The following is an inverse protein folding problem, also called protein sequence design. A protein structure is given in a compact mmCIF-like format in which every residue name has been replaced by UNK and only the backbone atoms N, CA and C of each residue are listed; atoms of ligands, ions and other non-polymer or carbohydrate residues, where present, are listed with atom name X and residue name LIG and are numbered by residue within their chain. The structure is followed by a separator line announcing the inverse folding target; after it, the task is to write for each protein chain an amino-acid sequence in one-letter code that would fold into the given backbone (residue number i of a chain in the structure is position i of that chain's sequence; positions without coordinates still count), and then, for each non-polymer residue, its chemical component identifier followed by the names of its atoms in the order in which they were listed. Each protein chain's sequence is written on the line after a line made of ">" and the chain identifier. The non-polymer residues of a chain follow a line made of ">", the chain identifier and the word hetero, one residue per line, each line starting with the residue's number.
data_IF_418999326707
#
_entry.id   IF_418999326707
#
_cell.length_a   1.000
_cell.length_b   1.000
_cell.length_c   1.000
_cell.angle_alpha   90.00
_cell.angle_beta   90.00
_cell.angle_gamma   90.00
#
_symmetry.space_group_name_H-M   'P 1'
#
loop_
_entity.id
_entity.type
_entity.pdbx_description
1 polymer ?
#
# COMPACT_ATOMS: atom_id res chain seq x y z
N UNK A 1 51.17 35.57 -28.91
CA UNK A 1 50.28 36.13 -29.88
C UNK A 1 49.06 35.53 -30.69
N UNK A 2 48.02 35.30 -29.91
CA UNK A 2 46.83 34.38 -30.44
C UNK A 2 46.06 35.38 -31.91
N UNK A 3 46.38 34.56 -32.63
CA UNK A 3 45.78 34.65 -34.02
C UNK A 3 44.07 34.80 -34.27
N UNK A 4 43.64 35.95 -34.91
CA UNK A 4 42.56 37.22 -34.65
C UNK A 4 41.20 35.95 -35.48
N UNK A 5 42.30 35.22 -36.32
CA UNK A 5 41.31 33.92 -36.80
C UNK A 5 40.85 32.93 -36.11
N UNK A 6 41.23 32.57 -35.05
CA UNK A 6 40.63 31.75 -34.07
C UNK A 6 39.95 31.75 -33.15
N UNK A 7 39.83 33.64 -33.01
CA UNK A 7 39.07 34.31 -32.38
C UNK A 7 37.74 33.82 -32.86
N UNK A 8 37.44 34.44 -34.48
CA UNK A 8 36.59 34.38 -35.03
C UNK A 8 35.34 33.09 -35.20
N UNK A 9 36.36 32.01 -35.38
CA UNK A 9 36.17 30.98 -35.58
C UNK A 9 35.00 30.23 -33.94
N UNK A 10 36.18 30.20 -33.02
CA UNK A 10 35.08 30.21 -31.98
C UNK A 10 34.11 30.74 -31.52
N UNK A 11 33.94 32.47 -32.01
CA UNK A 11 32.62 32.86 -31.76
C UNK A 11 31.83 32.54 -32.50
N UNK A 12 32.35 32.61 -33.74
CA UNK A 12 30.62 31.51 -34.75
C UNK A 12 30.17 30.13 -34.58
N UNK A 13 31.66 29.24 -33.84
CA UNK A 13 30.43 28.20 -32.92
C UNK A 13 29.99 28.10 -32.18
N UNK A 14 30.10 29.61 -30.96
CA UNK A 14 29.57 29.46 -30.05
C UNK A 14 28.05 30.20 -30.25
N UNK A 15 27.80 30.68 -31.49
CA UNK A 15 26.89 31.27 -32.04
C UNK A 15 25.67 30.19 -32.09
N UNK A 16 26.71 29.14 -33.23
CA UNK A 16 26.02 28.28 -33.71
C UNK A 16 25.18 27.24 -32.34
N UNK A 17 26.10 27.24 -31.52
CA UNK A 17 25.87 25.87 -30.52
C UNK A 17 24.22 26.57 -29.48
N UNK A 18 24.49 28.13 -29.37
CA UNK A 18 23.48 28.67 -28.72
C UNK A 18 22.09 28.70 -29.52
N UNK A 19 22.38 29.26 -30.78
CA UNK A 19 20.83 28.79 -31.70
C UNK A 19 20.49 27.24 -32.09
N UNK A 20 21.12 26.45 -31.87
CA UNK A 20 20.71 24.93 -31.85
C UNK A 20 20.14 24.60 -30.36
N UNK A 21 20.84 25.04 -29.48
CA UNK A 21 20.27 24.93 -28.18
C UNK A 21 19.16 26.13 -27.76
N UNK A 22 18.87 26.79 -28.26
CA UNK A 22 17.67 27.99 -28.90
C UNK A 22 16.35 27.23 -29.28
N UNK A 23 16.77 26.37 -30.26
CA UNK A 23 15.86 25.42 -30.99
C UNK A 23 15.84 23.93 -30.47
N UNK A 24 15.88 23.82 -28.74
CA UNK A 24 15.27 23.31 -28.47
C UNK A 24 13.85 23.33 -28.54
N UNK A 25 12.83 22.71 -29.13
CA UNK A 25 11.58 23.09 -30.07
C UNK A 25 10.97 23.28 -28.70
N UNK A 26 10.28 24.74 -29.08
CA UNK A 26 9.12 25.11 -28.27
C UNK A 26 7.89 23.73 -28.56
N UNK A 27 7.85 23.55 -27.54
CA UNK A 27 7.22 22.38 -26.88
C UNK A 27 5.60 23.19 -27.94
N UNK A 28 5.06 22.52 -28.97
CA UNK A 28 3.90 23.22 -29.29
C UNK A 28 2.79 22.18 -28.40
N UNK A 29 1.79 23.02 -27.40
CA UNK A 29 1.13 22.52 -26.86
C UNK A 29 -0.41 23.04 -27.46
N UNK A 30 -1.34 22.13 -27.45
CA UNK A 30 -2.76 22.32 -27.78
C UNK A 30 -3.67 22.94 -26.80
N UNK A 31 -3.44 24.03 -26.62
CA UNK A 31 -3.96 24.80 -25.99
C UNK A 31 -5.89 24.42 -25.58
N UNK A 32 -6.43 24.25 -24.97
CA UNK A 32 -7.83 23.89 -23.86
C UNK A 32 -8.92 25.24 -24.04
N UNK A 33 -8.17 26.42 -24.25
CA UNK A 33 -8.87 27.57 -23.96
C UNK A 33 -9.25 27.77 -25.90
N UNK A 34 -8.61 27.10 -26.76
CA UNK A 34 -8.74 27.31 -27.88
C UNK A 34 -9.80 26.53 -28.43
N UNK A 35 -10.47 25.58 -27.83
CA UNK A 35 -11.65 24.86 -28.22
C UNK A 35 -12.88 25.27 -27.25
N UNK A 36 -12.83 26.73 -26.58
CA UNK A 36 -13.53 27.33 -26.01
C UNK A 36 -14.09 27.34 -24.22
N UNK A 37 -12.66 26.34 -23.98
CA UNK A 37 -12.75 26.36 -22.35
C UNK A 37 -13.12 27.55 -21.89
N UNK A 38 -13.53 27.66 -20.43
CA UNK A 38 -13.49 28.97 -19.97
C UNK A 38 -13.72 28.98 -18.73
N UNK A 39 -12.83 29.06 -17.87
CA UNK A 39 -12.73 29.05 -16.58
C UNK A 39 -14.07 29.85 -15.60
N UNK A 40 -14.60 30.93 -16.31
CA UNK A 40 -15.45 31.36 -15.61
C UNK A 40 -17.35 30.98 -16.33
N UNK A 41 -16.83 30.24 -16.92
CA UNK A 41 -18.13 29.53 -17.59
C UNK A 41 -18.23 28.21 -16.44
N UNK A 42 -19.51 28.29 -15.66
CA UNK A 42 -19.71 27.37 -14.38
C UNK A 42 -20.71 26.60 -15.38
N UNK A 43 -21.04 25.89 -16.31
CA UNK A 43 -21.94 25.25 -17.09
C UNK A 43 -20.87 24.10 -17.55
N UNK A 44 -21.67 22.75 -17.88
CA UNK A 44 -20.87 21.59 -18.32
C UNK A 44 -19.87 22.09 -20.02
N UNK A 45 -18.52 21.59 -19.78
CA UNK A 45 -17.58 22.13 -20.60
C UNK A 45 -17.34 20.54 -21.42
N UNK A 46 -18.10 19.45 -20.85
CA UNK A 46 -17.33 18.34 -21.09
C UNK A 46 -17.23 17.97 -22.48
N UNK A 47 -17.85 19.00 -24.01
CA UNK A 47 -17.87 18.52 -25.17
C UNK A 47 -16.70 19.36 -25.57
N UNK A 48 -16.46 20.53 -25.04
CA UNK A 48 -15.17 21.15 -25.02
C UNK A 48 -14.18 21.13 -25.32
N UNK A 49 -13.94 20.33 -24.24
CA UNK A 49 -12.78 19.16 -23.31
C UNK A 49 -12.53 18.15 -24.20
N UNK A 50 -13.65 17.26 -24.56
CA UNK A 50 -13.47 15.96 -25.54
C UNK A 50 -12.93 16.70 -26.77
N UNK A 51 -13.29 17.61 -27.90
CA UNK A 51 -12.79 17.78 -28.73
C UNK A 51 -11.21 18.30 -28.73
N UNK A 52 -10.93 19.50 -27.30
CA UNK A 52 -9.61 19.47 -27.01
C UNK A 52 -8.54 18.39 -26.79
N UNK A 53 -8.85 17.98 -26.31
CA UNK A 53 -8.29 15.92 -25.70
C UNK A 53 -8.21 15.14 -27.31
N UNK A 54 -9.03 15.32 -28.09
CA UNK A 54 -9.41 14.63 -29.11
C UNK A 54 -8.19 15.30 -30.53
N UNK A 55 -8.24 16.52 -30.71
CA UNK A 55 -7.24 17.24 -30.84
C UNK A 55 -5.83 17.13 -30.56
N UNK A 56 -5.41 17.49 -29.48
CA UNK A 56 -3.86 17.02 -28.78
C UNK A 56 -3.78 15.31 -29.45
N UNK A 57 -4.20 14.56 -28.96
CA UNK A 57 -3.86 13.28 -29.42
C UNK A 57 -3.38 12.86 -31.22
N UNK A 58 -4.62 13.62 -32.13
CA UNK A 58 -4.70 13.58 -33.36
C UNK A 58 -3.29 14.16 -33.94
N UNK A 59 -2.99 15.56 -33.20
CA UNK A 59 -1.90 16.15 -33.29
C UNK A 59 -0.32 15.48 -33.26
N UNK A 60 -0.64 14.73 -31.85
CA UNK A 60 0.26 14.25 -30.69
C UNK A 60 1.24 15.18 -30.42
N UNK A 61 0.55 16.09 -29.85
CA UNK A 61 0.87 17.12 -29.14
C UNK A 61 0.54 17.28 -27.62
N UNK A 62 0.95 17.60 -26.71
CA UNK A 62 0.42 17.85 -25.25
C UNK A 62 -0.87 18.81 -25.05
N UNK A 63 -1.75 18.41 -24.70
CA UNK A 63 -3.24 18.88 -24.05
C UNK A 63 -2.59 19.92 -22.76
N UNK A 64 -2.42 21.62 -22.60
CA UNK A 64 -2.09 22.18 -22.00
C UNK A 64 -3.83 22.74 -21.57
N UNK A 65 -4.21 22.88 -19.92
CA UNK A 65 -4.66 23.29 -19.54
C UNK A 65 -4.55 24.56 -18.58
N UNK A 66 -4.91 25.49 -18.61
CA UNK A 66 -4.85 27.14 -17.71
C UNK A 66 -5.31 26.55 -16.39
N UNK A 67 -5.02 27.22 -15.41
CA UNK A 67 -5.42 27.66 -14.13
C UNK A 67 -7.41 27.91 -14.20
N UNK A 68 -7.58 27.54 -13.22
CA UNK A 68 -8.97 27.37 -13.46
C UNK A 68 -10.05 26.23 -13.27
N UNK A 69 -11.46 26.51 -12.67
CA UNK A 69 -12.07 25.15 -12.63
C UNK A 69 -13.23 24.78 -13.99
N UNK A 70 -13.29 23.81 -14.49
CA UNK A 70 -13.97 23.33 -15.32
C UNK A 70 -14.53 22.23 -15.03
N UNK A 71 -16.37 22.77 -15.15
CA UNK A 71 -17.10 21.45 -15.33
C UNK A 71 -17.20 20.36 -16.49
N UNK A 72 -16.52 18.90 -16.04
CA UNK A 72 -16.56 18.15 -17.11
C UNK A 72 -16.85 16.71 -16.42
N UNK A 73 -17.42 15.69 -17.37
CA UNK A 73 -17.59 14.23 -16.80
C UNK A 73 -17.73 13.73 -18.07
N UNK A 74 -16.75 12.24 -17.59
CA UNK A 74 -17.44 11.12 -19.08
C UNK A 74 -16.59 11.37 -20.12
N UNK A 75 -15.13 12.15 -19.80
CA UNK A 75 -14.09 12.11 -21.50
C UNK A 75 -13.32 11.45 -21.31
N UNK A 76 -13.32 10.58 -22.42
CA UNK A 76 -12.57 9.72 -23.19
C UNK A 76 -11.71 9.75 -23.55
N UNK A 77 -10.85 8.83 -23.23
CA UNK A 77 -9.68 8.86 -23.74
C UNK A 77 -9.10 7.36 -24.11
N UNK A 78 -9.06 7.04 -25.53
CA UNK A 78 -8.83 5.94 -26.32
C UNK A 78 -7.60 5.67 -27.13
N UNK A 79 -6.77 6.92 -27.23
CA UNK A 79 -5.25 7.35 -27.71
C UNK A 79 -4.40 7.78 -26.78
N UNK A 80 -2.94 7.77 -27.37
CA UNK A 80 -1.92 8.35 -26.88
C UNK A 80 -1.94 9.61 -26.72
N UNK A 81 -2.11 10.15 -25.67
CA UNK A 81 -2.05 11.87 -25.15
C UNK A 81 -1.56 11.65 -24.06
N UNK A 82 -0.62 13.45 -23.73
CA UNK A 82 -0.36 14.10 -22.25
C UNK A 82 -1.39 15.31 -22.84
N UNK A 83 -2.29 15.16 -21.04
CA UNK A 83 -2.69 16.18 -20.34
C UNK A 83 -1.93 16.79 -19.06
N UNK A 84 -1.53 18.08 -19.42
CA UNK A 84 -0.87 18.85 -18.26
C UNK A 84 -1.90 20.10 -17.98
N UNK A 85 -2.21 19.70 -16.51
CA UNK A 85 -2.42 21.43 -15.86
C UNK A 85 -1.66 22.45 -15.61
N UNK A 86 -1.67 23.48 -15.31
CA UNK A 86 -0.89 24.34 -14.79
C UNK A 86 -2.10 24.08 -13.40
N UNK A 87 -0.84 24.92 -12.66
CA UNK A 87 -1.00 24.94 -11.15
C UNK A 87 -2.77 25.71 -10.60
N UNK A 88 -3.44 25.07 -10.29
CA UNK A 88 -4.48 25.07 -10.13
C UNK A 88 -5.88 24.91 -11.25
N UNK A 89 -5.08 24.00 -12.23
CA UNK A 89 -6.15 23.48 -13.41
C UNK A 89 -7.18 22.63 -12.21
N UNK A 90 -8.05 22.58 -12.42
CA UNK A 90 -9.22 21.87 -11.91
C UNK A 90 -10.11 21.75 -12.51
N UNK A 91 -10.64 19.97 -12.82
CA UNK A 91 -11.80 19.45 -13.43
C UNK A 91 -12.64 18.91 -12.69
N UNK A 92 -13.84 19.82 -12.53
CA UNK A 92 -15.11 19.13 -11.53
C UNK A 92 -15.71 18.53 -11.97
N UNK A 93 -15.95 17.41 -11.59
CA UNK A 93 -17.47 16.36 -11.56
C UNK A 93 -18.57 17.21 -12.00
N UNK A 94 -18.92 17.32 -13.20
CA UNK A 94 -20.37 16.79 -13.94
C UNK A 94 -20.93 16.23 -13.71
N UNK A 95 -22.28 16.05 -14.53
CA UNK A 95 -22.86 14.75 -14.71
C UNK A 95 -22.72 13.49 -15.23
N UNK A 96 -22.20 12.85 -14.62
CA UNK A 96 -21.55 11.46 -14.82
C UNK A 96 -20.85 10.59 -14.21
N UNK A 97 -20.18 9.73 -14.59
CA UNK A 97 -19.84 8.49 -14.03
C UNK A 97 -18.64 8.41 -13.34
N UNK A 98 -18.03 9.40 -14.49
CA UNK A 98 -16.28 9.41 -14.08
C UNK A 98 -15.67 11.07 -14.78
N UNK A 99 -14.96 11.83 -14.36
CA UNK A 99 -14.74 12.46 -14.85
C UNK A 99 -13.73 12.32 -15.81
N UNK A 100 -12.32 11.97 -16.48
CA UNK A 100 -11.64 10.64 -17.27
C UNK A 100 -12.11 9.46 -17.20
N UNK A 101 -12.02 9.24 -18.23
CA UNK A 101 -11.84 7.54 -18.60
C UNK A 101 -11.01 7.44 -19.74
N UNK A 102 -10.42 6.62 -19.31
CA UNK A 102 -9.19 5.94 -20.45
C UNK A 102 -9.50 4.62 -20.47
N UNK A 103 -9.84 4.17 -21.93
CA UNK A 103 -9.93 2.79 -22.23
C UNK A 103 -9.29 2.47 -23.41
N UNK A 104 -9.04 1.38 -23.51
CA UNK A 104 -8.24 0.43 -24.65
C UNK A 104 -6.85 1.24 -25.08
N UNK A 105 -5.90 1.49 -24.29
CA UNK A 105 -5.25 2.88 -25.06
C UNK A 105 -3.83 2.62 -24.48
N UNK A 106 -2.90 3.23 -24.39
CA UNK A 106 -1.89 3.47 -24.41
C UNK A 106 -1.06 4.56 -24.44
N UNK A 107 0.30 5.08 -23.67
CA UNK A 107 0.90 6.26 -23.89
C UNK A 107 0.60 7.44 -23.23
N UNK A 108 -0.74 7.44 -22.19
CA UNK A 108 -1.45 7.95 -21.58
C UNK A 108 -0.40 8.86 -20.43
N UNK A 109 -0.49 10.18 -20.43
CA UNK A 109 0.10 11.14 -19.34
C UNK A 109 -0.94 12.03 -18.79
N UNK A 110 -0.99 11.81 -17.47
CA UNK A 110 -1.49 12.96 -16.74
C UNK A 110 -1.45 13.74 -15.77
N UNK A 111 -0.93 15.01 -15.89
CA UNK A 111 0.14 15.38 -14.90
C UNK A 111 -0.42 17.01 -14.28
N UNK A 112 -0.30 17.34 -13.32
CA UNK A 112 -0.12 18.38 -12.49
C UNK A 112 -2.08 18.79 -12.44
N UNK A 113 -2.83 17.92 -12.37
CA UNK A 113 -4.49 18.73 -12.18
C UNK A 113 -5.29 18.18 -11.05
N UNK A 114 -5.87 18.61 -10.70
CA UNK A 114 -6.92 18.67 -9.94
C UNK A 114 -8.22 17.78 -10.38
N UNK A 115 -8.99 17.02 -9.45
CA UNK A 115 -9.71 16.09 -10.10
C UNK A 115 -10.66 16.60 -8.68
N UNK A 116 -12.01 17.35 -8.73
CA UNK A 116 -13.01 17.41 -7.64
C UNK A 116 -14.25 16.80 -7.98
N UNK A 117 -14.82 15.91 -6.85
CA UNK A 117 -15.83 15.33 -6.94
C UNK A 117 -17.15 15.88 -6.08
N UNK A 118 -16.90 17.18 -5.80
CA UNK A 118 -17.99 18.28 -4.81
C UNK A 118 -19.31 17.56 -4.98
N UNK A 119 -19.78 17.85 -6.28
CA UNK A 119 -20.91 17.82 -6.74
C UNK A 119 -21.55 16.64 -7.46
N UNK A 120 -21.09 15.67 -7.17
CA UNK A 120 -21.62 14.18 -7.02
C UNK A 120 -22.37 13.29 -6.33
N UNK A 121 -22.77 13.98 -5.70
CA UNK A 121 -23.87 13.34 -4.77
C UNK A 121 -24.50 12.60 -5.30
N UNK A 122 -24.24 10.95 -4.73
CA UNK A 122 -25.71 10.11 -4.76
C UNK A 122 -25.30 9.11 -6.02
N UNK A 123 -24.21 9.06 -7.03
CA UNK A 123 -23.54 8.07 -7.25
C UNK A 123 -22.51 7.42 -7.01
N UNK A 124 -21.83 6.21 -7.49
CA UNK A 124 -20.62 5.90 -7.59
C UNK A 124 -19.66 6.31 -8.48
N UNK A 125 -18.97 7.69 -8.35
CA UNK A 125 -18.70 8.55 -9.15
C UNK A 125 -17.24 8.36 -8.82
N UNK A 126 -16.36 7.43 -9.95
CA UNK A 126 -15.09 7.67 -9.96
C UNK A 126 -14.67 8.42 -10.35
N UNK A 127 -13.63 9.13 -9.58
CA UNK A 127 -12.71 10.51 -10.29
C UNK A 127 -12.23 10.29 -11.73
N UNK A 128 -10.70 9.01 -11.75
CA UNK A 128 -10.85 8.19 -13.00
C UNK A 128 -10.81 7.15 -13.37
N UNK A 129 -11.38 7.00 -14.29
CA UNK A 129 -11.37 5.25 -14.61
C UNK A 129 -10.23 5.02 -15.43
N UNK A 130 -9.56 3.89 -15.48
CA UNK A 130 -8.46 3.15 -16.35
C UNK A 130 -8.77 1.89 -16.12
N UNK A 131 -9.15 1.72 -17.82
CA UNK A 131 -9.41 0.16 -18.13
C UNK A 131 -8.55 -0.48 -19.16
N UNK A 132 -8.13 -1.35 -19.08
CA UNK A 132 -7.08 -2.08 -20.43
C UNK A 132 -6.18 -1.31 -21.05
N UNK A 133 -5.24 -0.76 -19.99
CA UNK A 133 -4.07 0.41 -20.62
C UNK A 133 -2.88 0.14 -20.07
N UNK A 134 -2.15 0.65 -21.15
CA UNK A 134 -0.84 0.28 -21.05
C UNK A 134 0.47 1.64 -21.00
N UNK A 135 1.15 1.61 -20.25
CA UNK A 135 2.54 2.92 -20.09
C UNK A 135 1.55 4.22 -19.81
N UNK A 136 0.52 4.10 -18.63
CA UNK A 136 -0.14 5.22 -18.11
C UNK A 136 0.77 5.50 -17.15
N UNK A 137 1.21 7.12 -17.18
CA UNK A 137 1.78 7.75 -15.84
C UNK A 137 0.48 8.88 -15.61
N UNK A 138 0.06 8.61 -13.77
CA UNK A 138 -0.74 9.95 -13.90
C UNK A 138 0.07 10.15 -12.35
N UNK A 139 0.40 11.55 -12.60
CA UNK A 139 1.52 12.22 -11.43
C UNK A 139 0.75 13.78 -11.39
N UNK A 140 1.63 14.19 -9.98
CA UNK A 140 1.45 15.21 -9.54
C UNK A 140 -0.16 16.16 -9.52
N UNK A 141 -1.15 15.05 -9.13
CA UNK A 141 -2.34 15.03 -8.94
C UNK A 141 -3.16 15.56 -8.14
N UNK A 142 -4.26 16.19 -7.92
CA UNK A 142 -5.13 16.00 -6.49
C UNK A 142 -6.43 15.44 -6.95
N UNK A 143 -6.56 14.43 -6.25
CA UNK A 143 -7.87 13.29 -6.43
C UNK A 143 -8.57 14.11 -5.11
N UNK A 144 -10.60 15.07 -4.58
CA UNK A 144 -10.49 15.43 -3.98
C UNK A 144 -12.25 15.06 -4.37
N UNK A 145 -12.72 14.87 -2.62
CA UNK A 145 -14.09 14.59 -1.93
C UNK A 145 -14.97 13.61 -3.91
N UNK A 146 -14.20 12.44 -3.89
CA UNK A 146 -14.86 11.55 -4.36
C UNK A 146 -16.05 10.84 -3.86
N UNK A 147 -17.09 10.87 -4.35
CA UNK A 147 -18.36 9.68 -4.22
C UNK A 147 -18.49 8.42 -3.60
N UNK A 148 -17.71 8.36 -4.60
CA UNK A 148 -16.75 6.60 -4.81
C UNK A 148 -15.22 6.15 -4.92
N UNK A 149 -14.97 5.52 -5.75
CA UNK A 149 -13.20 5.61 -5.45
C UNK A 149 -12.77 6.71 -6.44
N UNK A 150 -11.23 7.38 -5.74
CA UNK A 150 -10.71 8.22 -6.27
C UNK A 150 -9.81 7.64 -8.25
N UNK A 151 -9.08 6.52 -7.63
CA UNK A 151 -8.34 6.16 -9.17
C UNK A 151 -9.02 4.61 -9.38
N UNK A 152 -9.91 4.18 -10.10
CA UNK A 152 -9.97 2.95 -10.56
C UNK A 152 -9.21 2.24 -11.76
N UNK A 153 -8.18 1.51 -11.60
CA UNK A 153 -7.53 0.81 -12.60
C UNK A 153 -8.00 -0.88 -12.74
N UNK A 154 -8.33 -1.24 -14.20
CA UNK A 154 -8.46 -2.19 -14.35
C UNK A 154 -7.69 -2.47 -15.35
N UNK A 155 -6.87 -3.94 -15.22
CA UNK A 155 -6.12 -4.82 -16.59
C UNK A 155 -5.01 -3.12 -16.70
N UNK A 156 -4.13 -2.35 -15.97
CA UNK A 156 -3.85 -0.85 -16.07
C UNK A 156 -2.28 -1.68 -16.07
N UNK A 157 -1.15 -1.21 -16.65
CA UNK A 157 0.52 -1.33 -16.55
C UNK A 157 0.78 0.36 -16.46
N UNK A 158 1.55 0.77 -15.36
CA UNK A 158 1.76 2.10 -15.55
C UNK A 158 2.11 2.60 -14.63
N UNK A 159 2.08 3.77 -13.89
CA UNK A 159 2.38 4.07 -12.33
C UNK A 159 1.41 5.49 -12.13
N UNK A 160 1.20 5.23 -10.76
CA UNK A 160 0.83 6.47 -9.98
C UNK A 160 1.61 7.38 -8.87
N UNK A 161 2.03 8.03 -9.25
CA UNK A 161 3.58 8.96 -8.77
C UNK A 161 2.68 10.33 -7.79
N UNK A 162 3.62 10.73 -6.85
CA UNK A 162 2.96 12.09 -6.30
C UNK A 162 2.18 12.74 -6.41
N UNK A 163 0.84 11.91 -6.03
CA UNK A 163 -0.59 12.30 -5.76
C UNK A 163 -1.06 12.54 -4.65
N UNK A 164 -2.02 13.86 -4.68
CA UNK A 164 -2.92 13.62 -3.31
C UNK A 164 -4.08 13.14 -3.54
N UNK A 165 -4.30 12.23 -2.49
CA UNK A 165 -6.06 11.24 -2.96
C UNK A 165 -6.48 11.98 -1.10
N UNK A 166 -8.02 12.61 -1.28
CA UNK A 166 -8.61 12.90 -0.01
C UNK A 166 -9.91 12.86 -0.09
N UNK A 167 -10.49 12.94 1.13
CA UNK A 167 -12.04 12.66 1.16
C UNK A 167 -12.64 11.58 0.43
N UNK A 168 -12.16 10.53 0.46
CA UNK A 168 -12.50 9.70 -0.70
C UNK A 168 -13.78 8.90 0.06
N UNK A 169 -14.88 8.77 -0.40
CA UNK A 169 -16.26 7.52 0.33
C UNK A 169 -15.62 6.61 0.13
N UNK A 170 -15.15 6.17 -1.04
CA UNK A 170 -15.06 4.50 -0.94
C UNK A 170 -13.07 4.22 -1.02
N UNK A 171 -12.57 4.11 -1.82
CA UNK A 171 -11.14 3.66 -2.18
C UNK A 171 -10.19 4.50 -2.62
N UNK A 172 -9.29 5.50 -2.32
CA UNK A 172 -8.14 6.03 -3.43
C UNK A 172 -7.98 5.32 -4.07
N UNK A 173 -7.17 4.43 -4.15
CA UNK A 173 -6.68 3.62 -5.19
C UNK A 173 -6.99 2.37 -5.16
N UNK A 174 -7.86 2.08 -6.41
CA UNK A 174 -8.00 0.38 -6.39
C UNK A 174 -7.58 -0.04 -8.16
N UNK A 175 -6.90 -1.05 -8.35
CA UNK A 175 -5.99 -1.68 -9.11
C UNK A 175 -6.53 -2.87 -8.72
N UNK A 176 -7.57 -3.73 -9.56
CA UNK A 176 -7.84 -4.77 -9.95
C UNK A 176 -7.24 -5.73 -11.45
N UNK A 177 -6.53 -6.84 -11.09
CA UNK A 177 -5.66 -7.18 -12.14
C UNK A 177 -5.02 -6.57 -12.94
N UNK A 178 -4.32 -5.46 -12.48
CA UNK A 178 -3.13 -4.53 -12.91
C UNK A 178 -1.85 -4.91 -12.47
N UNK A 179 -1.02 -6.18 -13.57
CA UNK A 179 0.31 -6.55 -13.27
C UNK A 179 1.12 -5.17 -13.55
N UNK A 180 1.59 -5.58 -12.03
CA UNK A 180 3.39 -4.52 -12.61
C UNK A 180 2.68 -3.04 -12.45
N UNK A 181 1.05 -2.44 -11.95
CA UNK A 181 1.88 -1.56 -11.31
C UNK A 181 2.53 -0.63 -10.36
N UNK A 182 2.92 0.52 -10.52
CA UNK A 182 3.76 0.82 -9.72
C UNK A 182 2.83 2.57 -9.16
N UNK A 183 3.00 2.88 -7.85
CA UNK A 183 2.28 3.58 -6.65
C UNK A 183 3.60 3.80 -5.87
N UNK A 184 3.36 5.03 -6.20
CA UNK A 184 4.74 5.53 -5.80
C UNK A 184 4.71 7.05 -4.93
N UNK A 185 4.82 7.08 -3.70
CA UNK A 185 5.07 8.27 -3.39
C UNK A 185 3.89 9.53 -2.80
N UNK A 186 2.95 8.57 -2.89
CA UNK A 186 1.66 9.20 -2.90
C UNK A 186 0.66 9.48 -1.22
N UNK A 187 0.42 10.95 -1.29
CA UNK A 187 -0.28 10.92 0.29
C UNK A 187 -2.14 10.58 0.16
N UNK A 188 -2.03 9.88 0.74
CA UNK A 188 -3.56 8.88 1.16
C UNK A 188 -4.75 9.32 2.50
N UNK A 189 -5.44 10.20 2.23
CA UNK A 189 -5.64 10.65 3.68
C UNK A 189 -7.35 10.53 3.54
N UNK A 190 -7.86 10.03 4.22
CA UNK A 190 -9.41 10.10 5.10
C UNK A 190 -10.65 9.24 3.67
N UNK A 191 -10.03 8.15 3.79
CA UNK A 191 -10.74 7.64 3.22
C UNK A 191 -11.70 6.37 3.25
N UNK A 192 -13.06 6.38 3.01
CA UNK A 192 -14.03 5.47 3.84
C UNK A 192 -14.15 4.07 4.06
N UNK A 193 -12.88 3.61 2.68
CA UNK A 193 -13.20 2.02 2.77
C UNK A 193 -11.98 1.39 2.41
N UNK A 194 -10.56 2.03 2.22
CA UNK A 194 -9.32 1.82 1.72
C UNK A 194 -8.32 2.82 1.38
N UNK A 195 -6.95 2.97 1.84
CA UNK A 195 -6.43 3.54 1.12
C UNK A 195 -5.99 3.17 -0.73
N UNK A 196 -5.09 1.87 -0.46
CA UNK A 196 -4.82 1.10 -1.72
C UNK A 196 -4.98 -0.08 -1.91
N UNK A 197 -5.39 -0.71 -2.93
CA UNK A 197 -6.07 -1.76 -3.11
C UNK A 197 -5.37 -2.26 -4.43
N UNK A 198 -4.81 -3.74 -4.25
CA UNK A 198 -4.36 -4.30 -5.37
C UNK A 198 -4.81 -5.72 -5.44
N UNK A 199 -5.95 -5.94 -6.31
CA UNK A 199 -6.34 -7.24 -6.21
C UNK A 199 -6.35 -7.74 -7.57
N UNK A 200 -6.36 -9.12 -7.61
CA UNK A 200 -6.63 -10.01 -8.53
C UNK A 200 -7.90 -11.16 -8.58
N UNK A 201 -8.54 -10.82 -9.54
CA UNK A 201 -9.91 -11.62 -9.57
C UNK A 201 -9.45 -13.32 -9.77
N UNK A 202 -8.47 -13.45 -10.54
CA UNK A 202 -7.56 -14.87 -9.86
C UNK A 202 -6.61 -14.58 -9.11
N UNK A 203 -6.48 -16.11 -8.29
CA UNK A 203 -4.36 -16.07 -8.11
C UNK A 203 -3.55 -15.62 -8.75
N UNK A 204 -2.87 -15.22 -8.78
CA UNK A 204 -1.19 -15.27 -9.67
C UNK A 204 -0.49 -13.95 -9.63
N UNK A 205 0.44 -14.03 -10.60
CA UNK A 205 1.55 -13.06 -10.74
C UNK A 205 0.75 -11.80 -10.89
N UNK A 206 1.37 -11.05 -9.89
CA UNK A 206 1.06 -9.33 -10.40
C UNK A 206 2.38 -8.32 -10.14
N UNK A 207 3.58 -8.70 -9.73
CA UNK A 207 4.53 -7.70 -9.47
C UNK A 207 4.50 -6.53 -9.06
N UNK A 208 3.40 -5.77 -8.31
CA UNK A 208 2.84 -4.48 -8.70
C UNK A 208 3.91 -3.96 -7.15
N UNK A 209 4.27 -3.06 -7.50
CA UNK A 209 5.40 -1.95 -5.91
C UNK A 209 4.74 -0.98 -5.62
N UNK A 210 4.16 -0.59 -4.26
CA UNK A 210 3.71 0.15 -3.48
C UNK A 210 5.21 1.01 -2.65
N UNK A 211 5.74 2.09 -2.98
CA UNK A 211 7.09 2.78 -2.13
C UNK A 211 6.43 4.16 -1.64
N UNK A 212 6.82 4.30 -0.40
CA UNK A 212 7.12 5.74 -0.13
C UNK A 212 5.58 6.36 0.25
N UNK A 213 4.51 5.92 0.50
CA UNK A 213 3.83 6.35 0.42
C UNK A 213 3.08 6.76 1.85
N UNK A 214 2.06 8.16 2.17
CA UNK A 214 1.73 8.23 2.89
C UNK A 214 0.03 8.03 3.73
N UNK A 215 -0.32 7.65 3.76
CA UNK A 215 -1.83 6.91 4.40
C UNK A 215 -2.19 7.16 5.37
N UNK A 216 -3.21 7.69 5.82
CA UNK A 216 -3.56 7.79 7.18
C UNK A 216 -5.36 8.15 6.78
N UNK A 217 -5.89 8.04 8.13
CA UNK A 217 -7.13 8.05 8.54
C UNK A 217 -8.34 7.11 7.66
N UNK A 218 -7.78 5.83 7.28
CA UNK A 218 -9.10 5.01 6.99
C UNK A 218 -9.68 4.32 7.47
N UNK A 219 -11.11 4.77 6.89
CA UNK A 219 -12.10 4.27 7.65
C UNK A 219 -12.82 3.01 7.13
N UNK A 220 -14.11 2.48 7.34
CA UNK A 220 -14.58 1.05 6.73
C UNK A 220 -16.04 1.54 7.11
N UNK A 221 -16.50 2.70 5.91
CA UNK A 221 -17.71 2.62 6.41
C UNK A 221 -18.69 1.60 5.66
N UNK A 222 -18.48 0.81 4.33
CA UNK A 222 -19.18 -0.41 3.80
C UNK A 222 -18.96 -1.59 4.90
N UNK A 223 -18.83 -1.50 5.93
CA UNK A 223 -18.43 -2.86 7.31
C UNK A 223 -17.89 -3.51 6.27
N UNK A 224 -17.30 -5.15 7.36
CA UNK A 224 -16.70 -6.12 6.66
C UNK A 224 -15.13 -5.70 7.35
N UNK A 225 -14.62 -6.78 7.57
CA UNK A 225 -12.97 -6.62 8.58
C UNK A 225 -11.71 -6.98 7.54
N UNK A 226 -12.32 -7.66 6.39
CA UNK A 226 -11.54 -8.16 5.36
C UNK A 226 -11.04 -7.32 4.41
N UNK A 227 -12.09 -6.72 3.56
CA UNK A 227 -12.09 -5.60 2.21
C UNK A 227 -11.43 -4.24 2.69
N UNK A 228 -12.28 -3.79 3.82
CA UNK A 228 -12.14 -2.71 4.23
C UNK A 228 -11.37 -2.09 5.01
N UNK A 229 -10.98 -1.04 5.43
CA UNK A 229 -10.67 -0.22 6.56
C UNK A 229 -9.02 -0.22 6.60
N UNK A 230 -8.55 -1.06 5.71
CA UNK A 230 -6.80 -0.94 5.41
C UNK A 230 -6.17 -0.14 4.35
N UNK A 231 -5.02 -0.27 4.93
CA UNK A 231 -3.79 1.56 4.43
C UNK A 231 -3.85 0.51 3.32
N UNK A 232 -3.05 -0.61 3.28
CA UNK A 232 -2.82 -1.21 2.04
C UNK A 232 -3.25 -2.82 2.05
N UNK A 233 -4.08 -3.12 0.87
CA UNK A 233 -5.00 -4.28 1.11
C UNK A 233 -4.09 -5.19 -0.57
N UNK A 234 -3.53 -6.34 -0.17
CA UNK A 234 -3.10 -6.99 -1.28
C UNK A 234 -3.80 -8.62 -1.46
N UNK A 235 -4.84 -8.83 -2.51
CA UNK A 235 -5.97 -9.99 -2.48
C UNK A 235 -5.20 -10.68 -3.90
N UNK A 236 -5.01 -11.99 -3.91
CA UNK A 236 -4.77 -12.52 -4.65
C UNK A 236 -3.50 -12.43 -5.35
N UNK A 237 -2.95 -11.51 -4.90
CA UNK A 237 -1.87 -10.64 -6.29
C UNK A 237 -0.59 -11.37 -5.43
N UNK A 238 0.30 -12.12 -6.41
CA UNK A 238 1.62 -12.32 -6.13
C UNK A 238 2.70 -11.78 -6.32
N UNK A 239 3.79 -11.95 -5.90
CA UNK A 239 5.31 -10.84 -6.03
C UNK A 239 5.05 -9.36 -6.08
N UNK A 240 4.42 -9.02 -5.18
CA UNK A 240 3.78 -7.67 -4.59
C UNK A 240 4.89 -7.14 -3.48
N UNK A 241 5.70 -5.93 -3.78
CA UNK A 241 6.37 -5.60 -2.68
C UNK A 241 5.80 -4.18 -2.30
N UNK A 242 5.93 -4.21 -1.12
CA UNK A 242 5.30 -3.43 0.00
C UNK A 242 6.75 -2.42 0.72
N UNK A 243 7.33 -1.09 0.36
CA UNK A 243 8.31 -0.85 0.86
C UNK A 243 8.49 0.95 1.67
N UNK A 244 8.81 1.22 2.48
CA UNK A 244 8.94 2.33 2.91
C UNK A 244 7.70 3.44 3.17
N UNK A 245 6.54 2.92 3.08
CA UNK A 245 5.16 3.44 3.52
C UNK A 245 5.22 3.99 4.80
N UNK A 246 4.35 5.03 4.90
CA UNK A 246 4.14 6.43 6.18
C UNK A 246 2.53 5.49 6.80
N UNK A 247 2.11 4.62 7.18
CA UNK A 247 0.58 4.41 7.82
C UNK A 247 0.26 4.13 8.74
N UNK A 248 -0.67 4.87 9.39
CA UNK A 248 -1.54 5.87 10.37
C UNK A 248 -2.89 5.82 10.52
N UNK A 249 -3.50 5.13 11.17
CA UNK A 249 -4.91 5.16 11.78
C UNK A 249 -5.86 4.53 10.69
N UNK A 250 -5.26 3.56 10.76
CA UNK A 250 -6.48 2.36 9.92
C UNK A 250 -7.23 1.87 10.85
N UNK A 251 -8.55 1.58 10.08
CA UNK A 251 -9.89 1.45 11.19
C UNK A 251 -9.19 -0.36 11.56
N UNK A 252 -8.45 -1.10 10.87
CA UNK A 252 -8.48 -2.39 10.44
C UNK A 252 -6.46 -2.67 10.49
N UNK A 253 -6.55 -3.06 9.50
CA UNK A 253 -4.55 -3.05 9.29
C UNK A 253 -4.18 -2.26 8.41
N UNK A 254 -2.84 -1.90 8.76
CA UNK A 254 -2.04 -0.64 8.05
C UNK A 254 -1.73 -1.60 6.69
N UNK A 255 -1.07 -3.45 6.37
CA UNK A 255 -1.32 -4.00 5.50
C UNK A 255 -1.82 -5.18 5.80
N UNK A 256 -2.81 -5.51 4.54
CA UNK A 256 -3.30 -6.40 4.43
C UNK A 256 -2.75 -7.44 3.56
N UNK A 257 -2.70 -9.10 3.83
CA UNK A 257 -2.52 -10.03 2.42
C UNK A 257 -2.79 -11.04 2.56
N UNK A 258 -4.13 -10.91 1.39
CA UNK A 258 -4.44 -12.08 1.64
C UNK A 258 -4.65 -13.21 0.70
N UNK A 259 -4.48 -14.27 0.48
CA UNK A 259 -4.50 -15.64 -0.17
C UNK A 259 -2.57 -15.27 -1.57
N UNK A 260 -1.94 -14.63 -0.70
CA UNK A 260 -0.78 -13.85 -1.56
C UNK A 260 0.91 -14.75 -1.49
N UNK A 261 1.66 -14.70 -2.37
CA UNK A 261 2.91 -15.58 -2.64
C UNK A 261 3.90 -14.01 -3.20
N UNK A 262 4.93 -15.24 -2.79
CA UNK A 262 6.29 -14.11 -2.93
C UNK A 262 6.05 -12.48 -2.36
N UNK A 263 5.45 -12.45 -1.56
CA UNK A 263 5.10 -11.27 -1.03
C UNK A 263 6.41 -10.54 -0.05
N UNK A 264 6.74 -8.91 0.01
CA UNK A 264 7.62 -8.45 0.11
C UNK A 264 6.77 -7.45 1.07
N UNK A 265 7.25 -7.03 2.46
CA UNK A 265 6.68 -5.94 3.35
C UNK A 265 7.95 -5.42 3.79
N UNK A 266 8.57 -4.54 3.63
CA UNK A 266 10.15 -4.02 4.27
C UNK A 266 9.82 -2.53 4.44
N UNK A 267 10.52 -2.15 5.59
CA UNK A 267 10.96 -0.55 5.95
C UNK A 267 10.02 -0.17 6.16
N UNK A 268 8.53 -0.14 6.53
CA UNK A 268 6.89 0.48 6.52
C UNK A 268 7.13 0.92 8.09
N UNK A 269 6.70 1.97 7.96
CA UNK A 269 6.23 2.64 9.99
C UNK A 269 4.63 2.74 9.66
N UNK A 270 4.01 1.83 11.00
CA UNK A 270 2.66 1.28 10.87
C UNK A 270 2.31 1.67 12.26
N UNK A 271 1.35 2.78 12.31
CA UNK A 271 0.95 2.99 13.24
C UNK A 271 -0.65 3.69 13.91
N UNK A 272 -0.96 3.06 15.26
CA UNK A 272 -1.87 3.50 15.27
C UNK A 272 -3.26 1.91 14.26
N UNK A 273 -3.43 1.11 14.46
CA UNK A 273 -3.88 0.02 13.53
C UNK A 273 -4.79 -0.72 14.55
N UNK A 274 -6.02 -0.58 14.20
CA UNK A 274 -7.47 -0.93 14.60
C UNK A 274 -7.50 -2.55 14.80
N UNK A 275 -6.85 -3.22 13.79
CA UNK A 275 -6.49 -4.70 13.94
C UNK A 275 -5.07 -5.52 13.97
N UNK A 276 -5.08 -6.46 13.24
CA UNK A 276 -3.84 -6.52 13.32
C UNK A 276 -2.28 -5.52 12.13
N UNK A 277 -1.48 -4.99 12.90
CA UNK A 277 -1.02 -4.33 11.84
C UNK A 277 -0.36 -4.72 10.39
N UNK A 278 0.46 -5.70 10.34
CA UNK A 278 0.45 -6.28 9.25
C UNK A 278 0.38 -7.64 9.23
N UNK A 279 -0.41 -8.19 7.95
CA UNK A 279 -1.25 -9.59 8.47
C UNK A 279 -1.21 -9.97 7.14
N UNK A 280 -0.61 -11.21 7.08
CA UNK A 280 -0.35 -12.25 5.94
C UNK A 280 -1.36 -13.26 6.20
N UNK A 281 -2.21 -13.74 5.42
CA UNK A 281 -3.30 -14.38 5.81
C UNK A 281 -3.97 -15.48 4.60
N UNK A 282 -4.59 -16.73 5.07
CA UNK A 282 -5.56 -17.89 4.57
C UNK A 282 -4.02 -18.58 3.58
N UNK A 283 -4.33 -18.87 2.61
CA UNK A 283 -2.74 -19.71 1.51
C UNK A 283 -2.30 -19.10 1.46
N UNK A 284 -1.66 -17.99 1.67
CA UNK A 284 -0.18 -17.06 1.79
C UNK A 284 0.74 -18.19 1.37
N UNK A 285 2.09 -17.73 0.76
CA UNK A 285 3.30 -18.68 0.92
C UNK A 285 4.14 -17.62 0.67
N UNK A 286 5.30 -17.68 1.19
CA UNK A 286 7.09 -17.03 0.69
C UNK A 286 6.47 -15.59 1.24
N UNK A 287 6.13 -15.30 2.31
CA UNK A 287 5.92 -13.71 2.66
C UNK A 287 7.17 -13.27 3.47
N UNK A 288 7.93 -11.91 2.83
CA UNK A 288 9.16 -11.47 3.87
C UNK A 288 8.86 -10.44 5.01
N UNK A 289 8.90 -10.07 6.12
CA UNK A 289 8.16 -8.90 6.39
C UNK A 289 9.73 -8.75 7.42
N UNK A 290 10.25 -7.88 6.64
CA UNK A 290 11.56 -7.43 7.87
C UNK A 290 11.11 -5.84 8.03
N UNK A 291 12.34 -5.23 8.78
CA UNK A 291 12.65 -3.94 8.72
C UNK A 291 11.84 -2.71 9.16
N UNK A 292 10.47 -3.07 9.53
CA UNK A 292 9.40 -2.63 9.93
C UNK A 292 8.94 -2.40 11.11
N UNK A 293 8.53 -0.85 11.26
CA UNK A 293 8.39 0.27 12.82
C UNK A 293 6.64 -0.57 13.27
N UNK A 294 5.97 -0.80 13.98
CA UNK A 294 4.65 -1.23 14.47
C UNK A 294 4.92 -0.19 15.72
N UNK A 295 3.83 0.75 15.79
CA UNK A 295 3.83 1.50 16.63
C UNK A 295 2.14 1.69 17.42
N UNK A 296 1.59 1.13 18.71
CA UNK A 296 0.14 0.83 18.32
C UNK A 296 -0.76 0.24 17.35
N UNK A 297 -0.82 -1.29 17.77
CA UNK A 297 -1.76 -1.79 16.92
C UNK A 297 -2.84 -2.68 18.31
N UNK A 298 -3.90 -2.86 17.41
CA UNK A 298 -4.82 -4.43 18.40
C UNK A 298 -3.67 -5.42 18.26
N UNK A 299 -3.07 -6.16 17.22
CA UNK A 299 -1.94 -7.21 17.37
C UNK A 299 -0.96 -6.36 16.12
N UNK A 300 0.44 -7.11 16.46
CA UNK A 300 1.69 -6.57 15.91
C UNK A 300 1.72 -6.99 14.25
N UNK A 301 2.41 -8.52 14.00
CA UNK A 301 2.71 -8.78 12.65
C UNK A 301 2.25 -10.67 12.79
N UNK A 302 1.26 -10.92 12.01
CA UNK A 302 0.66 -12.23 11.88
C UNK A 302 0.66 -12.62 10.26
N UNK A 303 1.28 -13.79 10.86
CA UNK A 303 1.77 -14.96 9.43
C UNK A 303 0.85 -16.47 10.36
N UNK A 304 -0.48 -16.42 9.93
CA UNK A 304 -1.34 -17.61 10.52
C UNK A 304 -1.84 -17.87 9.90
N UNK A 305 -3.11 -19.00 9.69
CA UNK A 305 -3.93 -19.55 9.04
C UNK A 305 -3.58 -20.77 7.96
N UNK A 306 -2.37 -21.72 8.84
CA UNK A 306 -1.69 -23.34 8.22
C UNK A 306 -2.92 -23.89 8.12
N UNK A 307 -4.28 -24.06 8.67
CA UNK A 307 -5.35 -24.60 8.37
C UNK A 307 -5.76 -24.12 6.98
N UNK A 308 -5.47 -23.49 6.35
CA UNK A 308 -6.07 -22.59 5.35
C UNK A 308 -4.60 -22.60 4.36
N UNK A 309 -3.73 -23.22 4.77
CA UNK A 309 -2.38 -23.58 3.47
C UNK A 309 -1.43 -22.30 3.97
N UNK A 310 -1.84 -21.19 4.67
CA UNK A 310 -0.62 -20.36 5.57
C UNK A 310 0.64 -21.00 5.69
N UNK A 311 1.77 -20.50 5.31
CA UNK A 311 3.17 -21.25 5.29
C UNK A 311 4.35 -20.07 4.69
N UNK A 312 5.15 -20.53 4.83
CA UNK A 312 6.43 -20.18 4.51
C UNK A 312 6.78 -18.83 4.57
N UNK A 313 7.13 -18.35 5.60
CA UNK A 313 7.55 -16.85 5.80
C UNK A 313 8.69 -16.42 6.31
N UNK A 314 9.39 -15.27 6.31
CA UNK A 314 10.13 -14.83 7.33
C UNK A 314 10.29 -13.49 7.74
N UNK A 315 10.39 -13.55 9.56
CA UNK A 315 9.60 -12.33 9.78
C UNK A 315 10.95 -12.12 11.03
N UNK A 316 11.78 -10.63 10.26
CA UNK A 316 13.11 -10.20 10.94
C UNK A 316 13.57 -8.98 10.82
N UNK A 317 14.19 -8.76 11.58
CA UNK A 317 14.36 -6.79 12.37
C UNK A 317 13.54 -6.31 12.30
N UNK A 318 12.14 -6.35 12.98
CA UNK A 318 10.69 -5.70 13.09
C UNK A 318 11.06 -4.82 14.70
N UNK A 319 10.66 -4.09 14.60
CA UNK A 319 10.31 -3.37 16.09
C UNK A 319 8.69 -2.94 16.47
N UNK A 320 8.31 -3.78 17.40
CA UNK A 320 6.70 -3.88 17.64
C UNK A 320 6.44 -3.38 18.51
N UNK A 321 6.10 -2.45 19.65
CA UNK A 321 5.51 -1.64 20.76
C UNK A 321 4.16 -1.04 20.42
N UNK A 322 3.91 -0.92 21.49
CA UNK A 322 2.71 0.24 22.48
C UNK A 322 1.52 -0.13 21.91
N UNK A 323 1.40 -1.69 22.41
CA UNK A 323 -0.08 -2.50 21.17
C UNK A 323 -1.20 -1.96 22.28
N UNK A 324 -2.32 -1.92 21.72
CA UNK A 324 -3.09 -1.78 22.90
C UNK A 324 -3.60 -3.33 23.36
N UNK A 325 -4.77 -2.77 24.42
CA UNK A 325 -5.43 -3.82 25.26
C UNK A 325 -6.02 -4.87 24.83
N UNK A 326 -6.92 -4.03 23.41
CA UNK A 326 -7.96 -4.86 22.82
C UNK A 326 -8.60 -4.13 21.38
N UNK A 327 -8.58 -4.60 20.38
CA UNK A 327 -9.72 -3.99 19.22
C UNK A 327 -10.19 -2.90 19.63
N UNK A 328 -10.13 -1.54 19.02
CA UNK A 328 -11.34 -0.64 18.69
C UNK A 328 -12.82 -1.32 17.80
N UNK A 329 -12.28 -2.47 16.62
CA UNK A 329 -13.36 -2.33 15.73
C UNK A 329 -13.24 -3.94 15.44
N UNK A 330 -12.76 -4.94 16.39
CA UNK A 330 -12.47 -6.68 16.04
C UNK A 330 -12.69 -6.80 17.84
N UNK A 331 -13.20 -7.26 18.27
CA UNK A 331 -13.46 -7.42 19.67
C UNK A 331 -12.76 -8.95 19.82
N UNK A 332 -12.49 -10.01 18.83
CA UNK A 332 -11.91 -11.16 18.84
C UNK A 332 -10.38 -11.05 18.56
N UNK A 333 -9.99 -9.86 18.21
CA UNK A 333 -8.61 -9.81 18.36
C UNK A 333 -7.60 -9.95 19.43
N UNK A 334 -7.32 -10.77 19.50
CA UNK A 334 -5.89 -10.78 21.10
C UNK A 334 -5.25 -9.81 20.59
N UNK A 335 -4.48 -9.19 21.67
CA UNK A 335 -2.96 -8.78 21.80
C UNK A 335 -2.05 -9.58 21.47
N UNK A 336 -1.43 -9.86 20.50
CA UNK A 336 0.38 -10.41 20.36
C UNK A 336 1.04 -9.51 19.56
N UNK A 337 2.54 -9.49 19.85
CA UNK A 337 3.53 -9.04 19.24
C UNK A 337 3.68 -10.18 17.56
N UNK A 338 3.86 -10.82 17.87
CA UNK A 338 4.59 -11.80 16.70
C UNK A 338 3.82 -12.75 16.21
N UNK A 339 2.50 -13.43 15.71
CA UNK A 339 1.51 -14.73 15.42
C UNK A 339 2.39 -15.53 14.46
N UNK A 340 2.65 -16.76 14.85
CA UNK A 340 3.26 -17.65 13.39
C UNK A 340 2.92 -19.07 13.58
N UNK A 341 2.53 -19.71 12.46
CA UNK A 341 2.44 -20.98 12.57
C UNK A 341 3.01 -21.89 11.76
N UNK A 342 3.66 -21.54 10.55
CA UNK A 342 4.31 -23.13 9.75
C UNK A 342 5.45 -22.76 8.66
N UNK A 343 6.48 -23.46 8.80
CA UNK A 343 7.31 -23.11 7.87
C UNK A 343 8.21 -22.04 7.66
N UNK A 344 8.66 -21.51 9.03
CA UNK A 344 8.52 -19.94 9.31
C UNK A 344 9.81 -19.61 10.21
N UNK A 345 10.81 -18.94 9.68
CA UNK A 345 11.73 -18.01 10.83
C UNK A 345 11.07 -16.53 11.85
N UNK A 346 11.37 -16.66 12.80
CA UNK A 346 10.97 -14.86 13.17
C UNK A 346 12.45 -14.51 14.19
N UNK A 347 12.93 -13.88 13.80
CA UNK A 347 14.41 -13.59 13.88
C UNK A 347 15.04 -12.40 13.81
N UNK A 348 15.73 -11.78 15.55
CA UNK A 348 16.19 -10.37 15.61
C UNK A 348 15.46 -9.52 16.04
N UNK A 349 14.10 -9.76 16.30
CA UNK A 349 12.56 -8.76 16.20
C UNK A 349 12.87 -7.90 17.79
N UNK A 350 12.48 -6.62 17.87
CA UNK A 350 12.88 -6.21 18.99
C UNK A 350 10.86 -5.69 19.22
N UNK A 351 10.56 -6.72 20.38
CA UNK A 351 8.89 -6.82 20.89
C UNK A 351 8.89 -6.09 22.13
N UNK A 352 8.37 -5.03 22.42
CA UNK A 352 8.03 -4.40 23.75
C UNK A 352 6.47 -3.97 23.96
N UNK A 353 6.06 -3.97 25.28
CA UNK A 353 4.98 -3.09 25.82
C UNK A 353 3.44 -3.97 25.18
N UNK A 354 3.79 -5.47 25.19
CA UNK A 354 2.65 -5.78 24.67
C UNK A 354 1.55 -6.73 25.55
N UNK A 355 0.10 -6.14 25.64
CA UNK A 355 -0.97 -6.34 27.14
C UNK A 355 -1.32 -7.68 27.04
N UNK A 356 -0.18 -8.65 26.31
CA UNK A 356 -0.85 -10.00 25.81
C UNK A 356 0.40 -10.91 25.48
N UNK A 357 0.80 -11.79 24.52
CA UNK A 357 1.90 -12.49 24.13
C UNK A 357 2.49 -11.47 23.30
N UNK A 358 4.08 -11.49 24.04
CA UNK A 358 4.93 -11.10 22.85
C UNK A 358 5.26 -11.82 21.49
N UNK A 359 5.68 -13.25 21.44
CA UNK A 359 5.65 -13.88 20.49
C UNK A 359 4.80 -15.30 20.27
N UNK A 360 3.79 -15.62 19.42
CA UNK A 360 3.10 -16.91 19.50
C UNK A 360 3.56 -18.24 18.50
N UNK A 361 3.52 -18.78 18.91
CA UNK A 361 4.03 -20.15 17.74
C UNK A 361 3.42 -21.10 17.88
N UNK A 362 2.15 -20.95 16.93
CA UNK A 362 1.33 -22.09 16.52
C UNK A 362 0.16 -22.17 17.81
N UNK A 363 -1.18 -22.81 16.43
CA UNK A 363 -2.41 -22.58 17.48
C UNK A 363 -2.87 -23.54 17.39
N UNK A 364 -3.53 -24.61 18.74
CA UNK A 364 -3.75 -25.90 18.46
C UNK A 364 -2.91 -26.91 17.64
N UNK A 365 -3.39 -27.54 16.67
CA UNK A 365 -2.46 -28.54 16.22
C UNK A 365 -1.83 -27.75 14.67
N UNK A 366 -1.96 -26.13 15.04
CA UNK A 366 -1.77 -25.41 13.63
C UNK A 366 -0.56 -24.87 14.04
N UNK A 367 1.25 -25.60 13.79
CA UNK A 367 2.18 -25.69 14.53
C UNK A 367 2.85 -26.56 13.26
N UNK A 368 4.33 -25.78 12.56
CA UNK A 368 4.93 -26.90 11.92
C UNK A 368 6.34 -26.18 11.61
N UNK A 369 7.11 -26.47 11.86
CA UNK A 369 8.80 -26.32 11.63
C UNK A 369 8.95 -25.00 11.77
N UNK A 370 8.79 -24.22 12.55
CA UNK A 370 8.78 -22.89 13.01
C UNK A 370 10.59 -23.04 14.05
N UNK A 371 11.08 -21.95 13.52
CA UNK A 371 12.27 -21.23 14.25
C UNK A 371 12.23 -19.71 14.84
N UNK A 372 12.55 -19.69 16.29
CA UNK A 372 12.37 -18.50 16.84
C UNK A 372 13.61 -18.14 17.24
N UNK A 373 14.39 -17.23 17.11
CA UNK A 373 15.90 -17.04 17.62
C UNK A 373 16.53 -15.49 17.51
N UNK A 374 16.81 -15.18 18.30
CA UNK A 374 18.02 -13.62 18.20
C UNK A 374 16.94 -12.83 19.06
N UNK A 375 15.65 -13.14 19.30
CA UNK A 375 14.34 -11.77 19.66
C UNK A 375 14.77 -11.34 20.75
N UNK A 376 14.66 -10.07 20.91
CA UNK A 376 14.70 -9.55 22.22
C UNK A 376 12.69 -9.08 22.22
N UNK A 377 12.04 -9.34 23.37
CA UNK A 377 10.72 -9.66 24.08
C UNK A 377 10.82 -9.16 25.58
N UNK A 378 10.00 -8.27 25.53
CA UNK A 378 10.41 -7.39 26.54
C UNK A 378 8.57 -6.54 27.24
N UNK A 379 8.63 -6.54 28.29
CA UNK A 379 7.51 -5.81 28.99
C UNK A 379 5.90 -6.53 28.28
N UNK A 380 6.22 -7.94 28.16
CA UNK A 380 4.72 -8.21 27.59
C UNK A 380 4.22 -9.66 28.60
N UNK A 381 2.58 -9.42 29.12
CA UNK A 381 2.32 -10.27 29.55
C UNK A 381 2.68 -11.40 30.01
N UNK A 382 2.42 -12.20 28.82
CA UNK A 382 3.55 -13.67 28.51
C UNK A 382 4.87 -13.42 27.11
N UNK A 383 6.36 -13.44 27.76
CA UNK A 383 7.26 -13.44 26.98
C UNK A 383 7.06 -13.63 25.53
N UNK A 384 7.13 -15.55 25.59
CA UNK A 384 7.25 -16.43 24.54
C UNK A 384 5.90 -17.52 24.71
N UNK A 385 4.79 -17.74 23.68
CA UNK A 385 4.28 -19.00 24.21
C UNK A 385 3.75 -19.85 22.80
N UNK A 386 4.21 -20.83 22.72
CA UNK A 386 4.46 -22.54 21.95
C UNK A 386 3.44 -23.05 21.81
N UNK A 387 2.40 -23.73 21.05
CA UNK A 387 1.41 -24.69 20.80
C UNK A 387 2.27 -25.93 21.07
N UNK A 388 2.03 -26.53 22.32
CA UNK A 388 1.82 -28.40 22.60
C UNK A 388 1.01 -29.38 22.63
N UNK A 389 -0.12 -28.94 21.73
CA UNK A 389 -1.14 -29.58 21.11
C UNK A 389 -1.20 -31.07 20.36
N UNK A 390 -1.45 -31.58 20.59
CA UNK A 390 -1.62 -33.28 19.87
C UNK A 390 -1.67 -32.53 18.81
N UNK A 391 -1.10 -33.00 18.15
CA UNK A 391 -1.14 -32.80 16.38
C UNK A 391 -0.10 -31.88 16.11
N UNK A 392 0.39 -31.12 17.04
CA UNK A 392 1.24 -29.86 16.67
C UNK A 392 2.65 -29.88 16.42
N UNK A 393 3.30 -29.44 15.46
CA UNK A 393 4.53 -30.19 15.07
C UNK A 393 5.41 -29.62 15.60
N UNK A 394 6.99 -29.34 15.05
CA UNK A 394 8.38 -28.78 16.06
C UNK A 394 8.13 -27.40 15.37
N UNK A 395 8.93 -26.59 16.74
CA UNK A 395 9.38 -25.08 16.76
C UNK A 395 11.06 -25.72 17.79
N UNK A 396 11.78 -24.66 16.95
CA UNK A 396 12.78 -24.41 17.67
C UNK A 396 13.05 -22.89 18.42
N UNK A 397 13.10 -22.82 19.85
CA UNK A 397 13.10 -21.48 20.57
C UNK A 397 14.89 -21.29 21.20
N UNK A 398 15.26 -20.22 20.36
CA UNK A 398 16.68 -20.21 20.85
C UNK A 398 17.12 -18.77 20.81
N UNK A 399 18.30 -18.48 22.13
CA UNK A 399 19.20 -17.26 21.91
C UNK A 399 18.18 -16.35 22.02
N UNK A 400 16.85 -16.24 22.17
CA UNK A 400 16.01 -15.17 22.68
C UNK A 400 16.64 -14.40 24.11
N UNK A 401 16.22 -13.25 24.09
CA UNK A 401 16.31 -12.79 25.26
C UNK A 401 14.85 -12.05 25.69
N UNK A 402 14.08 -12.66 26.91
CA UNK A 402 13.14 -12.45 27.39
C UNK A 402 12.86 -11.53 28.59
N UNK A 403 12.64 -10.14 28.81
CA UNK A 403 12.59 -9.69 30.01
C UNK A 403 11.44 -8.91 30.50
N UNK A 404 11.58 -8.41 32.04
CA UNK A 404 10.20 -7.88 32.30
C UNK A 404 9.26 -8.48 32.19
N UNK A 405 8.80 -9.46 31.48
CA UNK A 405 7.32 -10.36 31.76
C UNK A 405 6.57 -10.05 33.04
N UNK A 406 5.05 -9.71 33.13
CA UNK A 406 4.39 -9.83 33.91
C UNK A 406 3.88 -11.06 34.05
N UNK A 407 3.62 -11.96 33.58
CA UNK A 407 3.45 -13.34 34.39
C UNK A 407 4.61 -14.35 33.55
N UNK A 408 4.52 -14.83 32.78
CA UNK A 408 5.74 -16.04 32.02
C UNK A 408 6.39 -15.11 31.27
N UNK A 409 8.04 -15.80 31.10
CA UNK A 409 9.06 -16.06 30.15
C UNK A 409 8.62 -16.64 28.95
N UNK A 410 8.39 -17.74 29.15
CA UNK A 410 8.29 -18.59 28.12
C UNK A 410 7.37 -19.65 28.61
N UNK A 411 6.15 -20.23 27.47
CA UNK A 411 5.26 -20.93 28.15
C UNK A 411 5.11 -22.14 27.04
N UNK A 412 4.53 -23.15 27.11
CA UNK A 412 3.83 -23.92 26.58
C UNK A 412 2.78 -24.22 26.77
N UNK A 413 1.27 -23.81 25.74
CA UNK A 413 -0.09 -23.26 25.92
C UNK A 413 -0.92 -25.26 24.58
N UNK A 414 -1.74 -25.25 24.93
CA UNK A 414 -2.60 -26.53 23.85
C UNK A 414 -3.71 -25.13 24.15
N UNK A 415 -4.13 -24.82 23.10
CA UNK A 415 -5.17 -23.83 22.82
C UNK A 415 -4.91 -22.24 23.65
N UNK A 416 -5.85 -22.32 24.51
CA UNK A 416 -5.98 -20.93 25.41
C UNK A 416 -5.31 -21.48 27.03
N UNK A 417 -4.83 -22.94 27.32
CA UNK A 417 -4.37 -23.31 28.36
C UNK A 417 -3.25 -23.39 28.49
N UNK A 418 -2.52 -22.74 29.45
CA UNK A 418 -1.21 -22.96 30.03
C UNK A 418 -0.77 -23.99 30.49
N UNK A 419 0.22 -25.13 29.94
CA UNK A 419 0.24 -26.37 30.43
C UNK A 419 1.82 -26.34 31.12
N UNK A 420 2.59 -25.50 30.62
CA UNK A 420 3.91 -25.28 31.26
C UNK A 420 4.01 -23.90 31.36
N UNK A 421 4.10 -23.49 32.72
CA UNK A 421 4.38 -21.75 33.00
C UNK A 421 6.19 -21.86 32.87
N UNK A 422 6.88 -22.39 32.70
CA UNK A 422 8.38 -22.37 32.59
C UNK A 422 8.60 -23.55 31.85
N UNK A 423 8.54 -23.44 30.30
CA UNK A 423 9.02 -24.22 29.29
C UNK A 423 10.24 -24.62 29.27
N UNK A 424 11.35 -23.46 29.64
CA UNK A 424 13.20 -24.44 29.91
C UNK A 424 12.93 -25.30 30.82
N UNK A 425 12.38 -24.99 31.86
CA UNK A 425 12.50 -26.13 32.75
C UNK A 425 11.25 -27.50 32.51
N UNK A 426 10.56 -27.29 31.73
CA UNK A 426 9.64 -28.44 31.39
C UNK A 426 9.96 -28.71 29.88
N UNK A 427 10.98 -28.71 29.28
CA UNK A 427 11.17 -28.85 28.02
C UNK A 427 11.30 -30.18 27.29
N UNK A 428 11.78 -31.34 28.18
CA UNK A 428 12.06 -32.83 28.37
C UNK A 428 10.49 -33.40 28.29
N UNK A 429 9.11 -32.69 28.60
CA UNK A 429 8.05 -32.88 28.58
C UNK A 429 7.35 -32.99 26.95
N UNK A 430 8.19 -32.42 26.44
CA UNK A 430 6.89 -31.70 25.10
C UNK A 430 7.83 -32.54 23.55
N UNK A 431 7.85 -33.77 23.23
CA UNK A 431 8.83 -33.69 22.29
C UNK A 431 9.01 -33.02 21.36
N UNK A 432 8.12 -32.19 20.75
CA UNK A 432 7.91 -31.10 19.83
C UNK A 432 8.66 -29.96 19.70
N UNK A 433 8.90 -30.03 20.55
CA UNK A 433 9.67 -28.37 21.39
C UNK A 433 11.00 -28.62 21.87
N UNK A 434 12.11 -27.64 20.71
CA UNK A 434 13.26 -27.54 21.56
C UNK A 434 13.70 -26.06 21.97
N UNK A 435 14.24 -25.86 23.42
CA UNK A 435 14.65 -24.87 23.76
C UNK A 435 15.97 -24.90 24.23
N UNK A 436 16.91 -23.58 24.01
CA UNK A 436 18.03 -23.62 24.10
C UNK A 436 18.39 -22.18 24.12
N UNK A 437 19.51 -21.86 25.09
CA UNK A 437 20.22 -20.64 25.01
C UNK A 437 19.80 -19.04 25.55
N UNK A 438 18.00 -19.38 25.61
CA UNK A 438 17.24 -18.33 25.95
C UNK A 438 17.78 -17.91 27.02
N UNK A 439 17.98 -16.09 27.27
CA UNK A 439 18.32 -15.10 28.34
C UNK A 439 16.86 -15.08 29.04
N UNK A 440 16.59 -15.17 29.71
CA UNK A 440 15.22 -14.62 30.66
C UNK A 440 15.86 -13.83 31.82
N UNK A 441 15.35 -12.49 32.13
CA UNK A 441 16.20 -11.39 33.15
C UNK A 441 14.79 -10.63 34.25
#
# INVERSE_FOLDING_TARGET
>A
MTNRRQLLTGLATAALSMSILQRAAAQHFVEAKDFGLDAADTGDQSSKFQMAVDAAAALQQPLSLAAGTYQVSNITIGRPVTIRGAQGATLRMGPGDAILALSDCGDVVVDGLTFDGSDALGRDGTLLSITNAQRVTVQNCNFLRAAGTGIRAHNMQGRIENCALSDIADTAIHANDSGGIEILGNTIARCGNGGIRVWRSQSGPDGSRLWGNRISDIDWVAGGNGQNGNGINVFRADNVSISDNHIVNCAFSAIRLNATKNTRVTGNHCQDSGEVSIFSEFGFSGSIISDNLIDGAAAGISMTNFNDGGRLSVCQGNIVRNLLERSPNNPDTVPYGIGVEADAAVTGNVIEGVPGTGIVIGWGPYLRDVLVNDNMVRQCTIGISVSVAPGAGHALISDNVVSGSGEHAIVAAQWDEIVSQDLPADADQFSNVAVAGNSII
#
